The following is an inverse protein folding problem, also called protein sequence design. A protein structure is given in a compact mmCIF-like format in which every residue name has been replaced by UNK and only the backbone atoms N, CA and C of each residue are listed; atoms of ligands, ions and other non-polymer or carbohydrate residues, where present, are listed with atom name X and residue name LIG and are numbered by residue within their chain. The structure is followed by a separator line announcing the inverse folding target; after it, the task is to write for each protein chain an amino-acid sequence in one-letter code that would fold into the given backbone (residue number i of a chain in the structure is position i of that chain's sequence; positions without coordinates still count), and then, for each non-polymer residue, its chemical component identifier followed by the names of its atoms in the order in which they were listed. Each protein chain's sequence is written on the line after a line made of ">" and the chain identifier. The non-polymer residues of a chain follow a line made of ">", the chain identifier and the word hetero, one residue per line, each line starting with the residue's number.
data_IF_644378553531
#
_entry.id   IF_644378553531
#
_cell.length_a   1.000
_cell.length_b   1.000
_cell.length_c   1.000
_cell.angle_alpha   90.00
_cell.angle_beta   90.00
_cell.angle_gamma   90.00
#
_symmetry.space_group_name_H-M   'P 1'
#
loop_
_entity.id
_entity.type
_entity.pdbx_description
1 polymer ?
#
# COMPACT_ATOMS: atom_id res chain seq x y z
N UNK A 1 -0.18 -16.81 -2.71
CA UNK A 1 -0.39 -15.83 -4.06
C UNK A 1 0.64 -15.54 -4.55
N UNK A 2 0.92 -15.60 -5.85
CA UNK A 2 1.77 -15.03 -6.33
C UNK A 2 1.63 -13.18 -6.54
N UNK A 3 3.27 -12.28 -6.78
CA UNK A 3 2.94 -10.90 -6.19
C UNK A 3 2.08 -10.22 -7.10
N UNK A 4 2.10 -10.76 -8.19
CA UNK A 4 1.46 -9.88 -9.02
C UNK A 4 -0.35 -9.89 -8.60
N UNK A 5 -0.86 -11.25 -8.76
CA UNK A 5 -1.89 -11.22 -7.85
C UNK A 5 -2.29 -10.75 -7.10
N UNK A 6 -1.20 -10.61 -5.81
CA UNK A 6 -1.64 -9.82 -4.85
C UNK A 6 -1.58 -8.92 -4.81
N UNK A 7 -0.99 -7.81 -5.75
CA UNK A 7 -0.71 -6.72 -6.06
C UNK A 7 -2.38 -5.91 -6.56
N UNK A 8 -2.62 -6.94 -7.36
CA UNK A 8 -4.10 -6.72 -8.47
C UNK A 8 -4.99 -6.76 -7.38
N UNK A 9 -5.02 -7.66 -6.70
CA UNK A 9 -6.18 -7.57 -5.22
C UNK A 9 -6.06 -6.42 -4.51
N UNK A 10 -4.77 -6.39 -4.12
CA UNK A 10 -4.59 -5.15 -2.95
C UNK A 10 -5.42 -3.67 -3.87
N UNK A 11 -5.05 -3.27 -4.79
CA UNK A 11 -5.52 -2.28 -5.79
C UNK A 11 -7.03 -2.25 -5.89
N UNK A 12 -7.48 -3.73 -5.99
CA UNK A 12 -8.96 -3.88 -6.10
C UNK A 12 -9.93 -3.19 -5.02
N UNK A 13 -8.81 -3.62 -4.14
CA UNK A 13 -9.90 -3.35 -2.84
C UNK A 13 -9.79 -1.82 -2.34
N UNK A 14 -8.10 -1.42 -2.47
CA UNK A 14 -8.11 -0.14 -2.32
C UNK A 14 -9.64 1.09 -3.17
N UNK A 15 -9.54 0.41 -4.67
CA UNK A 15 -10.86 0.74 -5.39
C UNK A 15 -11.83 1.03 -4.38
N UNK A 16 -12.41 -0.04 -3.77
CA UNK A 16 -13.63 -0.28 -3.40
C UNK A 16 -13.50 0.66 -1.92
N UNK A 17 -12.74 0.58 -1.10
CA UNK A 17 -12.18 1.49 0.17
C UNK A 17 -12.41 2.87 -0.29
N UNK A 18 -12.00 3.41 -1.24
CA UNK A 18 -12.31 4.80 -1.92
C UNK A 18 -13.73 5.22 -2.54
N UNK A 19 -14.20 4.40 -2.48
CA UNK A 19 -15.75 4.68 -3.12
C UNK A 19 -16.65 4.75 -2.17
N UNK A 20 -16.17 3.48 -1.15
CA UNK A 20 -16.94 3.46 0.48
C UNK A 20 -17.17 4.49 1.35
N UNK A 21 -15.90 4.66 1.41
CA UNK A 21 -15.48 6.02 2.44
C UNK A 21 -15.32 7.25 2.06
N UNK A 22 -15.25 7.56 0.98
CA UNK A 22 -14.60 8.93 0.39
C UNK A 22 -16.07 9.44 -0.68
N UNK A 23 -16.42 8.80 -1.35
CA UNK A 23 -17.45 8.58 -2.95
C UNK A 23 -16.41 8.98 -3.63
N UNK A 24 -15.25 8.59 -4.05
CA UNK A 24 -14.19 8.21 -4.72
C UNK A 24 -14.30 7.65 -5.75
N UNK A 25 -14.25 7.99 -7.02
CA UNK A 25 -13.97 6.60 -8.26
C UNK A 25 -12.50 6.68 -8.83
N UNK A 26 -12.12 5.50 -8.29
CA UNK A 26 -10.49 5.25 -8.86
C UNK A 26 -10.43 4.17 -10.25
N UNK A 27 -9.53 4.24 -11.13
CA UNK A 27 -9.01 3.06 -11.71
C UNK A 27 -7.75 2.53 -10.89
N UNK A 28 -7.05 1.40 -11.65
CA UNK A 28 -5.78 0.61 -11.14
C UNK A 28 -4.66 1.64 -11.30
N UNK A 29 -4.49 2.28 -12.54
CA UNK A 29 -3.89 3.31 -12.93
C UNK A 29 -3.41 4.35 -11.94
N UNK A 30 -4.64 4.91 -11.05
CA UNK A 30 -4.60 5.76 -10.44
C UNK A 30 -3.89 5.45 -8.78
N UNK A 31 -3.56 3.96 -8.86
CA UNK A 31 -2.99 3.13 -7.71
C UNK A 31 -1.82 3.13 -8.23
N UNK A 32 -0.34 3.60 -7.68
CA UNK A 32 1.22 3.41 -7.40
C UNK A 32 1.38 2.77 -6.14
N UNK A 33 2.48 1.29 -6.95
CA UNK A 33 3.18 0.28 -5.49
C UNK A 33 4.07 1.76 -4.94
N UNK A 34 4.65 1.70 -3.97
CA UNK A 34 5.31 2.53 -3.22
C UNK A 34 6.80 1.62 -2.99
N UNK A 35 5.90 0.63 -2.03
CA UNK A 35 7.20 -0.63 -2.30
C UNK A 35 6.54 -2.10 -2.09
N UNK A 36 7.41 -3.25 -2.45
CA UNK A 36 6.32 -4.40 -2.24
C UNK A 36 7.61 -5.22 -2.11
N UNK A 37 7.57 -6.51 -1.24
CA UNK A 37 8.10 -7.71 -1.51
C UNK A 37 7.01 -9.08 -0.59
N UNK A 38 7.77 -10.16 -1.43
CA UNK A 38 7.25 -11.25 -0.64
C UNK A 38 8.53 -12.01 -0.28
N UNK A 39 7.91 -12.73 0.37
CA UNK A 39 9.03 -13.74 1.61
C UNK A 39 8.49 -14.96 1.44
N UNK A 40 8.46 -16.20 1.10
CA UNK A 40 7.78 -17.51 0.82
C UNK A 40 6.65 -17.49 0.79
N UNK A 41 5.66 -17.51 1.42
CA UNK A 41 4.23 -17.30 1.52
C UNK A 41 3.32 -16.20 1.59
N UNK A 42 4.27 -14.97 2.49
CA UNK A 42 3.87 -14.20 2.76
C UNK A 42 4.21 -12.52 1.60
N UNK A 43 2.97 -11.68 1.44
CA UNK A 43 3.38 -10.83 0.95
C UNK A 43 3.30 -9.41 1.40
N UNK A 44 4.03 -8.22 1.04
CA UNK A 44 3.77 -7.38 1.68
C UNK A 44 3.61 -6.12 0.77
N UNK A 45 2.75 -5.16 0.95
CA UNK A 45 2.84 -4.16 -0.05
C UNK A 45 2.59 -2.48 0.67
N UNK A 46 3.24 -1.75 -0.02
CA UNK A 46 2.93 -0.24 0.47
C UNK A 46 2.39 0.07 -1.06
N UNK A 47 1.18 0.86 -0.73
CA UNK A 47 0.57 1.44 -1.64
C UNK A 47 0.17 3.46 -1.52
N UNK A 48 0.07 3.87 -2.51
CA UNK A 48 -0.65 4.83 -2.49
C UNK A 48 -1.69 5.44 -3.52
N UNK A 49 -2.58 6.30 -3.83
CA UNK A 49 -3.06 6.99 -4.99
C UNK A 49 -2.67 8.59 -5.29
N UNK A 50 -2.99 8.71 -6.43
CA UNK A 50 -2.53 10.00 -6.94
C UNK A 50 -2.95 11.03 -6.45
N UNK A 51 -4.04 10.85 -6.00
CA UNK A 51 -4.70 11.99 -5.28
C UNK A 51 -4.28 12.77 -3.86
N UNK A 52 -4.02 14.32 -3.68
CA UNK A 52 -3.86 14.56 -2.81
C UNK A 52 -3.79 14.76 -1.40
N UNK A 53 -4.55 13.45 -1.19
CA UNK A 53 -4.64 13.19 0.39
C UNK A 53 -4.29 12.76 1.27
N UNK A 54 -2.96 12.36 0.58
CA UNK A 54 -1.75 12.18 1.71
C UNK A 54 -1.52 10.62 1.97
N UNK A 55 -2.93 9.72 1.96
CA UNK A 55 -3.19 8.28 1.94
C UNK A 55 -2.05 7.48 1.87
N UNK A 56 -1.71 6.56 2.24
CA UNK A 56 -0.60 5.25 2.38
C UNK A 56 -1.08 4.13 2.82
N UNK A 57 -1.99 2.86 1.87
CA UNK A 57 -2.05 1.91 2.74
C UNK A 57 -0.74 0.59 2.76
N UNK A 58 -0.73 -0.06 3.71
CA UNK A 58 0.09 -1.11 3.79
C UNK A 58 -0.79 -2.14 3.70
N UNK A 59 -0.38 -3.16 2.82
CA UNK A 59 -1.15 -4.48 2.73
C UNK A 59 -0.13 -5.72 3.08
N UNK A 60 -0.29 -6.24 4.20
CA UNK A 60 0.19 -7.75 4.88
C UNK A 60 -0.62 -8.50 4.77
N UNK A 61 0.37 -9.97 3.85
CA UNK A 61 -0.79 -11.04 3.59
C UNK A 61 0.03 -11.94 4.46
N UNK A 62 -0.73 -12.95 5.18
CA UNK A 62 -0.26 -13.93 5.80
C UNK A 62 -0.27 -15.12 5.23
N UNK A 63 0.01 -15.55 4.30
CA UNK A 63 -0.23 -17.02 3.28
C UNK A 63 -0.76 -17.91 3.93
N UNK A 64 0.00 -18.90 4.97
CA UNK A 64 -0.11 -19.52 5.73
C UNK A 64 -1.86 -19.72 6.34
N UNK A 65 -2.18 -18.47 7.32
CA UNK A 65 -3.26 -18.32 7.56
C UNK A 65 -4.69 -17.46 6.84
N UNK A 66 -4.58 -17.59 5.24
CA UNK A 66 -5.11 -17.26 4.29
C UNK A 66 -5.84 -15.92 4.91
N UNK A 67 -5.19 -14.65 5.30
CA UNK A 67 -5.61 -13.52 5.80
C UNK A 67 -4.38 -12.34 5.07
N UNK A 68 -5.41 -11.35 5.08
CA UNK A 68 -4.84 -9.89 4.68
C UNK A 68 -5.25 -8.43 5.24
N UNK A 69 -4.25 -8.23 5.94
CA UNK A 69 -4.60 -7.23 7.19
C UNK A 69 -3.68 -5.63 6.06
N UNK A 70 -5.04 -4.42 6.44
CA UNK A 70 -4.71 -3.39 5.58
C UNK A 70 -5.09 -2.08 6.51
N UNK A 71 -3.57 -1.53 6.90
CA UNK A 71 -3.14 -0.50 7.59
C UNK A 71 -3.25 0.66 6.92
N UNK A 72 -4.03 1.56 7.50
CA UNK A 72 -4.13 2.78 6.58
C UNK A 72 -3.38 4.01 7.31
N UNK A 73 -2.78 5.16 6.31
CA UNK A 73 -1.67 6.00 7.45
C UNK A 73 -2.11 7.36 6.24
N UNK A 74 -1.93 8.72 7.57
CA UNK A 74 -2.10 9.49 6.85
C UNK A 74 -1.09 10.40 6.33
N UNK A 75 0.25 10.27 5.44
CA UNK A 75 1.49 11.03 5.58
C UNK A 75 1.41 12.54 6.43
N UNK A 76 2.13 12.35 7.66
CA UNK A 76 2.66 13.62 8.06
C UNK A 76 3.51 14.87 7.64
N UNK A 77 4.73 14.05 7.15
CA UNK A 77 6.21 15.04 6.41
C UNK A 77 6.72 14.00 5.74
N UNK A 78 7.23 14.82 4.72
CA UNK A 78 8.75 14.87 4.09
C UNK A 78 9.94 15.16 4.38
N UNK A 79 10.99 14.42 5.55
CA UNK A 79 12.11 15.62 6.00
C UNK A 79 13.15 14.98 4.73
N UNK A 80 14.22 15.70 4.45
CA UNK A 80 15.60 15.30 4.22
C UNK A 80 16.82 15.64 5.08
N UNK A 81 16.95 14.79 5.33
CA UNK A 81 18.27 14.36 6.48
C UNK A 81 19.51 14.27 5.91
N UNK A 82 20.20 14.90 6.18
CA UNK A 82 22.17 14.29 5.21
C UNK A 82 22.27 13.25 6.15
N UNK A 83 23.41 12.74 5.49
CA UNK A 83 23.46 10.75 5.58
C UNK A 83 24.69 10.87 6.90
N UNK A 84 25.26 11.95 6.94
CA UNK A 84 26.64 12.36 8.05
C UNK A 84 25.52 12.16 9.33
N UNK A 85 24.18 12.41 9.71
CA UNK A 85 23.46 12.88 11.01
C UNK A 85 23.13 10.83 10.81
N UNK A 86 22.79 10.17 9.60
CA UNK A 86 22.17 8.81 9.85
C UNK A 86 23.37 7.61 10.07
N UNK A 87 24.52 8.30 10.09
CA UNK A 87 26.05 7.00 10.30
C UNK A 87 25.90 6.94 11.82
N UNK A 88 25.63 6.07 12.45
CA UNK A 88 25.50 5.13 13.56
C UNK A 88 27.04 4.47 13.11
#
# INVERSE_FOLDING_TARGET
>A
MDSYKFQKACKEWLIKYYVENFNKSLGIEDIYIVWSCKTLQNNKILMSTNLLDGIYVEATQNGDKQETYFDIYTKQANIKVVNEILMY
#
